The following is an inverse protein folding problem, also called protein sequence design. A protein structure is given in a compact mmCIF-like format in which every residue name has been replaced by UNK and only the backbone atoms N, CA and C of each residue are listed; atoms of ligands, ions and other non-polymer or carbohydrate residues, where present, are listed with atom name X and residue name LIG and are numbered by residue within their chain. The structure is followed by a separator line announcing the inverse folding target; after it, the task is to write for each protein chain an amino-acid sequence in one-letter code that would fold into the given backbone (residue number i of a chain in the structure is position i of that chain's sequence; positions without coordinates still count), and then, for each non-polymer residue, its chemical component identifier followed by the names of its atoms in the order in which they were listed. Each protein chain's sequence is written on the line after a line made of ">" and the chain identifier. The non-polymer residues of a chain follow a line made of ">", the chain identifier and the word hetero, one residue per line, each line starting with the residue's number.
data_IF_427837927957
#
_entry.id   IF_427837927957
#
_cell.length_a   1.000
_cell.length_b   1.000
_cell.length_c   1.000
_cell.angle_alpha   90.00
_cell.angle_beta   90.00
_cell.angle_gamma   90.00
#
_symmetry.space_group_name_H-M   'P 1'
#
loop_
_entity.id
_entity.type
_entity.pdbx_description
1 polymer ?
#
# COMPACT_ATOMS: atom_id res chain seq x y z
N UNK A 1 17.84 -41.97 4.68
CA UNK A 1 18.43 -42.23 5.36
C UNK A 1 19.65 -41.04 5.93
N UNK A 2 19.65 -40.44 6.63
CA UNK A 2 20.36 -39.52 7.23
C UNK A 2 22.11 -39.37 7.04
N UNK A 3 22.38 -40.89 7.30
CA UNK A 3 24.05 -41.10 7.70
C UNK A 3 24.35 -41.87 6.80
N UNK A 4 25.19 -42.15 5.61
CA UNK A 4 25.79 -42.71 4.76
C UNK A 4 27.41 -43.22 4.59
N UNK A 5 27.48 -44.42 4.54
CA UNK A 5 28.95 -44.60 3.91
C UNK A 5 29.48 -44.52 2.32
N UNK A 6 30.55 -43.91 2.34
CA UNK A 6 31.25 -43.45 0.96
C UNK A 6 31.89 -44.60 0.67
N UNK A 7 31.95 -44.62 -0.90
CA UNK A 7 32.94 -45.45 -2.14
C UNK A 7 33.87 -45.58 -1.15
N UNK A 8 34.36 -44.19 -0.69
CA UNK A 8 36.05 -44.17 0.37
C UNK A 8 35.72 -44.28 1.74
N UNK A 9 35.08 -44.97 2.00
CA UNK A 9 35.42 -45.54 3.39
C UNK A 9 34.69 -44.51 4.62
N UNK A 10 34.30 -42.91 4.20
CA UNK A 10 34.06 -42.05 5.32
C UNK A 10 32.69 -42.06 5.29
N UNK A 11 32.11 -41.24 6.15
CA UNK A 11 30.73 -40.45 6.28
C UNK A 11 30.82 -39.79 6.05
N UNK A 12 28.85 -39.39 5.61
CA UNK A 12 28.24 -38.47 5.46
C UNK A 12 27.16 -38.14 6.45
N UNK A 13 27.01 -37.21 6.70
CA UNK A 13 25.47 -36.57 7.56
C UNK A 13 25.14 -35.29 6.72
N UNK A 14 23.46 -35.90 6.13
CA UNK A 14 22.81 -35.67 5.39
C UNK A 14 21.19 -35.09 5.87
N UNK A 15 21.22 -34.18 6.90
CA UNK A 15 19.83 -33.77 7.60
C UNK A 15 18.84 -32.78 6.33
N UNK A 16 18.05 -33.32 6.74
CA UNK A 16 16.77 -32.30 6.07
C UNK A 16 16.42 -30.81 6.99
N UNK A 17 16.25 -29.72 6.45
CA UNK A 17 15.60 -28.39 7.09
C UNK A 17 14.88 -27.71 6.62
N UNK A 18 13.69 -28.70 6.27
CA UNK A 18 12.44 -28.28 5.76
C UNK A 18 12.77 -28.07 4.10
N UNK A 19 11.71 -26.89 3.66
CA UNK A 19 11.62 -26.50 2.50
C UNK A 19 11.92 -24.89 2.60
N UNK A 20 12.40 -24.30 1.78
CA UNK A 20 12.50 -22.59 1.42
C UNK A 20 11.12 -22.25 1.37
N UNK A 21 10.58 -21.81 2.13
CA UNK A 21 8.93 -20.82 2.39
C UNK A 21 9.06 -20.57 1.30
N UNK A 22 9.86 -19.95 0.21
CA UNK A 22 9.35 -18.90 -0.95
C UNK A 22 9.48 -19.65 -2.29
N UNK A 23 11.10 -20.81 -2.36
CA UNK A 23 11.15 -20.83 -3.38
C UNK A 23 10.92 -22.92 -3.36
N UNK A 24 9.76 -23.08 -2.51
CA UNK A 24 9.60 -24.64 -2.32
C UNK A 24 10.88 -25.24 -2.41
N UNK A 25 12.03 -25.17 -2.40
CA UNK A 25 13.11 -25.94 -2.68
C UNK A 25 13.69 -26.58 -1.42
N UNK A 26 13.95 -27.62 -1.33
CA UNK A 26 14.28 -28.60 -0.11
C UNK A 26 15.97 -27.86 0.57
N UNK A 27 16.02 -27.73 1.75
CA UNK A 27 17.00 -26.89 2.32
C UNK A 27 17.76 -28.57 3.07
N UNK A 28 19.08 -28.56 2.90
CA UNK A 28 20.06 -29.30 3.08
C UNK A 28 21.09 -29.39 4.20
N UNK A 29 21.42 -30.07 5.55
CA UNK A 29 22.44 -29.78 5.45
C UNK A 29 23.46 -30.91 5.63
N UNK A 30 24.87 -30.71 5.32
CA UNK A 30 25.17 -31.96 4.37
C UNK A 30 26.51 -31.87 5.00
N UNK A 31 27.12 -32.81 5.85
CA UNK A 31 28.80 -33.17 6.06
C UNK A 31 29.06 -34.07 5.78
N UNK A 32 30.46 -34.02 5.26
CA UNK A 32 31.22 -35.22 4.02
C UNK A 32 32.81 -34.85 5.16
N UNK A 33 33.21 -36.43 4.67
CA UNK A 33 34.66 -36.67 5.34
C UNK A 33 34.72 -37.09 6.95
N UNK A 34 33.51 -37.93 7.81
CA UNK A 34 33.82 -38.08 8.91
C UNK A 34 34.43 -39.61 8.77
N UNK A 35 35.28 -39.70 10.09
CA UNK A 35 35.91 -41.04 10.59
C UNK A 35 34.98 -42.14 10.50
N UNK A 36 34.09 -41.88 11.13
CA UNK A 36 33.48 -42.76 12.23
C UNK A 36 31.94 -42.89 12.22
N UNK A 37 31.37 -43.99 12.29
CA UNK A 37 29.89 -43.54 12.47
C UNK A 37 29.76 -43.35 13.57
N UNK A 38 29.97 -43.16 14.79
CA UNK A 38 29.94 -42.45 15.94
C UNK A 38 29.86 -41.16 15.42
N UNK A 39 31.00 -40.97 15.21
CA UNK A 39 30.99 -38.99 14.90
C UNK A 39 30.24 -38.92 14.14
N UNK A 40 29.67 -39.65 13.04
CA UNK A 40 28.46 -39.35 12.51
C UNK A 40 27.21 -39.05 12.95
N UNK A 41 26.91 -40.06 14.00
CA UNK A 41 25.81 -39.94 14.78
C UNK A 41 25.97 -38.82 15.79
N UNK A 42 26.86 -38.61 16.12
CA UNK A 42 26.71 -37.22 16.94
C UNK A 42 26.54 -35.69 16.54
N UNK A 43 27.38 -35.68 15.33
CA UNK A 43 26.87 -34.42 14.62
C UNK A 43 26.09 -34.58 14.14
N UNK A 44 25.10 -35.73 13.44
CA UNK A 44 23.82 -35.68 13.37
C UNK A 44 23.06 -34.75 14.31
N UNK A 45 23.21 -35.51 15.57
CA UNK A 45 22.28 -35.17 17.08
C UNK A 45 22.63 -33.82 16.95
N UNK A 46 23.67 -33.28 17.02
CA UNK A 46 24.07 -32.17 17.36
C UNK A 46 23.53 -30.74 16.22
N UNK A 47 23.62 -31.56 14.87
CA UNK A 47 22.72 -30.93 14.20
C UNK A 47 21.45 -30.43 14.12
N UNK A 48 20.92 -31.10 14.88
CA UNK A 48 19.18 -31.33 15.00
C UNK A 48 18.89 -30.57 16.24
N UNK A 49 19.92 -30.60 17.21
CA UNK A 49 19.48 -30.33 18.43
C UNK A 49 20.02 -28.58 18.42
N UNK A 50 21.28 -28.67 17.97
CA UNK A 50 21.96 -27.02 18.00
C UNK A 50 21.19 -26.47 16.56
N UNK A 51 22.19 -26.70 15.67
CA UNK A 51 22.34 -25.91 14.50
C UNK A 51 20.87 -25.78 13.57
N UNK A 52 19.94 -26.70 14.18
CA UNK A 52 18.34 -26.68 13.15
C UNK A 52 17.49 -25.61 14.22
N UNK A 53 18.13 -25.30 15.37
CA UNK A 53 17.23 -24.56 16.21
C UNK A 53 17.96 -23.02 15.93
N UNK A 54 19.53 -23.25 15.71
CA UNK A 54 20.10 -21.75 15.77
C UNK A 54 19.92 -21.32 14.33
N UNK A 55 19.97 -22.02 13.10
CA UNK A 55 20.08 -21.52 11.90
C UNK A 55 18.62 -21.75 10.97
N UNK A 56 18.58 -21.35 11.86
CA UNK A 56 16.78 -21.40 10.82
C UNK A 56 16.79 -20.33 9.87
N UNK A 57 17.95 -20.11 8.67
CA UNK A 57 17.77 -18.53 8.32
C UNK A 57 19.14 -18.92 7.77
N UNK A 58 19.63 -19.77 7.10
CA UNK A 58 21.38 -19.33 6.11
C UNK A 58 20.68 -18.99 5.23
N UNK A 59 19.61 -18.81 4.68
CA UNK A 59 19.36 -17.84 3.51
C UNK A 59 19.04 -15.90 3.59
N UNK A 60 19.36 -15.52 2.34
CA UNK A 60 19.32 -14.24 2.74
C UNK A 60 18.48 -13.69 2.40
N UNK A 61 17.58 -12.86 3.69
CA UNK A 61 16.09 -12.37 3.65
C UNK A 61 15.96 -11.16 3.50
N UNK A 62 14.79 -10.93 1.74
CA UNK A 62 15.29 -9.47 1.71
C UNK A 62 14.16 -8.89 1.51
N UNK A 63 13.60 -7.05 1.33
CA UNK A 63 12.71 -6.95 1.57
C UNK A 63 12.03 -6.98 0.46
N UNK A 64 12.55 -7.24 -0.55
CA UNK A 64 11.89 -7.39 -2.01
C UNK A 64 11.05 -9.27 -1.70
N UNK A 65 11.59 -10.12 -1.12
CA UNK A 65 10.47 -11.56 -0.33
C UNK A 65 9.48 -11.12 0.72
N UNK A 66 9.72 -10.42 1.56
CA UNK A 66 9.04 -10.04 2.59
C UNK A 66 7.71 -9.26 1.79
N UNK A 67 7.94 -7.99 1.11
CA UNK A 67 7.39 -6.93 0.60
C UNK A 67 6.29 -8.18 -0.61
N UNK A 68 6.96 -8.97 -1.55
CA UNK A 68 5.57 -9.95 -1.93
C UNK A 68 4.86 -10.93 -1.35
N UNK A 69 5.27 -11.42 0.09
CA UNK A 69 4.66 -11.95 0.46
C UNK A 69 3.66 -11.12 0.94
N UNK A 70 4.02 -9.94 1.52
CA UNK A 70 2.87 -8.91 2.03
C UNK A 70 1.85 -8.76 0.99
N UNK A 71 2.36 -8.25 -0.12
CA UNK A 71 1.19 -8.15 -1.14
C UNK A 71 0.30 -9.48 -1.44
N UNK A 72 1.08 -10.72 -1.29
CA UNK A 72 -0.60 -11.44 -1.14
C UNK A 72 -1.15 -11.86 -0.09
N UNK A 73 -0.61 -11.67 1.01
CA UNK A 73 -1.76 -11.55 2.24
C UNK A 73 -2.13 -10.83 1.53
N UNK A 74 -2.30 -9.36 1.22
CA UNK A 74 -3.04 -8.54 0.88
C UNK A 74 -4.10 -8.68 0.14
N UNK A 75 -3.48 -9.42 -1.07
CA UNK A 75 -4.32 -9.84 -1.91
C UNK A 75 -5.43 -10.78 -1.38
N UNK A 76 -4.98 -11.76 -0.99
CA UNK A 76 -5.73 -13.00 -0.23
C UNK A 76 -7.15 -12.34 0.78
N UNK A 77 -6.92 -11.43 1.34
CA UNK A 77 -7.25 -10.51 2.34
C UNK A 77 -8.40 -9.80 1.77
N UNK A 78 -8.19 -9.38 0.30
CA UNK A 78 -9.21 -8.38 -0.39
C UNK A 78 -8.93 -6.92 -0.09
N UNK A 79 -7.85 -6.51 0.22
CA UNK A 79 -7.52 -5.22 -0.06
C UNK A 79 -7.77 -4.57 -1.03
N UNK A 80 -8.37 -3.18 -0.71
CA UNK A 80 -8.43 -2.05 -2.14
C UNK A 80 -7.35 -2.40 -2.73
N UNK A 81 -7.48 -2.03 -4.29
CA UNK A 81 -6.24 -1.81 -5.09
C UNK A 81 -5.39 -0.48 -5.06
N UNK A 82 -6.41 0.57 -4.55
CA UNK A 82 -6.14 2.04 -4.56
C UNK A 82 -4.70 1.94 -3.05
N UNK A 83 -5.43 0.95 -2.22
CA UNK A 83 -4.15 1.03 -0.83
C UNK A 83 -2.64 0.39 -1.14
N UNK A 84 -3.05 -1.41 -1.81
CA UNK A 84 -1.60 -2.03 -2.79
C UNK A 84 -0.82 -1.54 -3.22
N UNK A 85 -1.36 -0.24 -4.45
CA UNK A 85 -1.02 0.27 -5.51
C UNK A 85 0.14 1.47 -4.59
N UNK A 86 -0.69 2.02 -3.39
CA UNK A 86 -0.17 3.05 -2.50
C UNK A 86 0.68 2.75 -1.93
N UNK A 87 0.74 1.34 -1.58
CA UNK A 87 1.85 0.27 -0.62
C UNK A 87 3.44 0.02 -1.77
N UNK A 88 2.85 -0.33 -2.62
CA UNK A 88 3.75 -0.71 -3.69
C UNK A 88 5.03 0.72 -3.96
N UNK A 89 3.99 1.77 -4.18
CA UNK A 89 4.72 3.12 -5.14
C UNK A 89 5.61 3.56 -3.59
N UNK A 90 5.10 3.11 -2.59
CA UNK A 90 6.28 3.84 -1.25
C UNK A 90 7.25 2.73 -1.46
N UNK A 91 7.01 1.42 -1.50
CA UNK A 91 8.03 0.41 -1.67
C UNK A 91 9.32 0.63 -2.28
N UNK A 92 8.95 0.97 -3.86
CA UNK A 92 10.08 0.88 -5.25
C UNK A 92 10.42 2.75 -4.73
N UNK A 93 10.03 3.12 -4.45
CA UNK A 93 11.01 4.59 -4.36
C UNK A 93 11.63 4.81 -2.70
N UNK A 94 11.22 3.90 -1.95
CA UNK A 94 11.80 4.43 -0.57
C UNK A 94 12.11 3.31 0.03
N UNK A 95 11.77 2.36 -0.12
CA UNK A 95 12.52 1.02 0.64
C UNK A 95 13.37 0.12 -0.05
N UNK A 96 12.79 0.03 -1.07
CA UNK A 96 13.95 -1.08 -2.20
C UNK A 96 15.08 -0.38 -2.38
N UNK A 97 15.02 0.95 -2.87
CA UNK A 97 16.79 1.58 -2.78
C UNK A 97 17.69 1.46 -2.12
N UNK A 98 16.85 1.92 -0.30
CA UNK A 98 18.02 1.70 0.39
C UNK A 98 17.92 0.34 0.75
N UNK A 99 17.49 -0.69 0.89
CA UNK A 99 17.71 -2.15 1.56
C UNK A 99 18.01 -2.85 0.19
N UNK A 100 18.35 -2.79 -0.93
CA UNK A 100 18.67 -3.64 -1.96
C UNK A 100 19.67 -4.44 -1.39
N UNK A 101 19.35 -5.85 -1.85
CA UNK A 101 20.09 -7.06 -1.07
C UNK A 101 20.65 -7.10 0.35
N UNK A 102 20.10 -6.11 0.88
CA UNK A 102 20.49 -6.36 2.28
C UNK A 102 19.86 -7.88 3.34
N UNK A 103 20.43 -8.31 3.82
CA UNK A 103 20.34 -9.30 4.96
C UNK A 103 19.17 -8.68 5.94
N UNK A 104 17.88 -8.93 6.06
CA UNK A 104 16.92 -8.39 7.32
C UNK A 104 17.56 -9.10 8.50
N UNK A 105 18.42 -10.07 8.86
CA UNK A 105 18.39 -10.51 9.72
C UNK A 105 19.65 -10.09 10.35
N UNK A 106 20.63 -8.78 9.65
CA UNK A 106 21.28 -8.47 10.61
C UNK A 106 21.47 -7.06 10.58
N UNK A 107 19.42 -6.60 10.44
CA UNK A 107 19.15 -5.45 10.71
C UNK A 107 18.86 -4.58 12.39
N UNK A 108 19.72 -3.87 12.90
CA UNK A 108 19.27 -3.28 14.22
C UNK A 108 18.75 -2.04 14.18
N UNK A 109 17.83 -1.65 15.48
CA UNK A 109 17.44 -0.42 15.30
C UNK A 109 18.16 0.70 14.64
N UNK A 110 19.25 0.81 15.00
CA UNK A 110 20.42 2.07 14.57
C UNK A 110 20.17 2.15 13.04
N UNK A 111 20.00 0.82 11.95
CA UNK A 111 19.90 0.70 10.82
C UNK A 111 19.09 1.49 10.38
N UNK A 112 17.42 1.48 11.11
CA UNK A 112 16.33 2.04 10.92
C UNK A 112 16.20 3.18 10.79
N UNK A 113 16.74 3.67 12.38
CA UNK A 113 17.20 5.33 13.07
C UNK A 113 17.68 6.15 10.94
N UNK A 114 18.62 5.51 10.66
CA UNK A 114 19.64 5.33 9.80
C UNK A 114 18.64 5.81 8.36
N UNK A 115 17.89 4.74 8.09
CA UNK A 115 17.30 5.02 7.15
C UNK A 115 16.37 6.26 7.61
N UNK A 116 15.85 6.58 8.50
CA UNK A 116 14.78 7.48 9.16
C UNK A 116 15.41 8.95 8.90
N UNK A 117 16.57 9.29 9.07
CA UNK A 117 17.26 10.12 9.01
C UNK A 117 17.10 10.39 7.26
N UNK A 118 17.77 9.26 6.53
CA UNK A 118 18.39 9.84 5.48
C UNK A 118 16.70 10.08 4.38
N UNK A 119 15.60 9.13 5.23
CA UNK A 119 14.24 9.93 4.61
C UNK A 119 13.89 11.61 4.52
N UNK A 120 14.75 12.27 5.34
CA UNK A 120 14.52 13.68 5.62
C UNK A 120 15.39 14.37 5.01
N UNK A 121 16.13 13.91 4.26
CA UNK A 121 16.97 14.73 3.50
C UNK A 121 16.53 14.09 2.07
N UNK A 122 15.68 13.02 1.35
CA UNK A 122 15.11 13.10 0.70
C UNK A 122 14.60 13.93 -0.03
N UNK A 123 14.88 13.87 -1.46
CA UNK A 123 13.58 15.40 -2.34
C UNK A 123 12.65 14.88 -2.48
N UNK A 124 11.46 15.68 -2.86
CA UNK A 124 10.05 15.06 -3.57
C UNK A 124 10.38 14.64 -4.78
N UNK A 125 9.93 13.86 -5.40
CA UNK A 125 10.15 13.84 -7.25
C UNK A 125 9.72 14.70 -7.97
N UNK A 126 8.45 15.45 -7.13
CA UNK A 126 7.94 16.55 -7.89
C UNK A 126 8.57 18.30 -7.41
N UNK A 127 9.07 17.98 -7.00
CA UNK A 127 10.08 19.31 -6.57
C UNK A 127 11.06 19.15 -6.33
N UNK A 128 12.28 19.01 -6.34
CA UNK A 128 13.81 18.48 -6.05
C UNK A 128 14.24 19.82 -4.97
N UNK A 129 13.88 20.42 -4.45
CA UNK A 129 13.93 21.76 -3.72
C UNK A 129 13.39 21.39 -2.38
N UNK A 130 12.31 20.32 -2.54
CA UNK A 130 11.44 20.11 -1.15
C UNK A 130 11.84 18.77 -0.76
N UNK A 131 12.15 18.73 0.40
CA UNK A 131 12.24 16.98 0.92
C UNK A 131 10.60 16.32 1.59
N UNK A 132 10.93 15.12 1.45
CA UNK A 132 9.75 14.66 2.12
C UNK A 132 9.08 14.82 3.53
N UNK A 133 7.62 15.32 3.08
CA UNK A 133 6.75 15.51 4.69
C UNK A 133 7.14 14.39 5.85
N UNK A 134 7.43 15.01 6.65
CA UNK A 134 6.81 14.04 7.83
C UNK A 134 5.99 12.55 8.18
N UNK A 135 4.97 12.84 7.27
CA UNK A 135 3.82 12.11 7.54
C UNK A 135 4.06 11.00 6.00
N UNK A 136 4.28 11.68 5.07
CA UNK A 136 4.93 10.64 3.92
C UNK A 136 5.88 9.57 4.85
N UNK A 137 7.18 10.31 5.08
CA UNK A 137 8.27 9.22 5.84
C UNK A 137 7.87 8.31 7.26
N UNK A 138 6.60 8.84 7.94
CA UNK A 138 5.34 8.15 9.09
C UNK A 138 5.14 6.97 7.57
N UNK A 139 4.65 6.99 6.67
CA UNK A 139 3.75 6.16 6.29
C UNK A 139 4.63 4.63 5.35
N UNK A 140 6.28 5.43 4.96
CA UNK A 140 6.83 4.18 4.64
C UNK A 140 7.72 3.72 5.48
N UNK A 141 7.58 4.18 6.92
CA UNK A 141 8.06 3.33 8.28
C UNK A 141 7.34 2.70 8.61
N UNK A 142 5.58 2.56 8.70
CA UNK A 142 4.37 1.72 9.06
C UNK A 142 4.48 0.59 7.75
N UNK A 143 4.81 1.22 6.67
CA UNK A 143 4.68 -0.22 5.81
C UNK A 143 6.13 -0.68 5.82
N UNK A 144 7.11 -0.39 6.13
CA UNK A 144 8.50 -0.91 6.60
C UNK A 144 8.83 -2.11 7.99
N UNK A 145 7.67 -1.43 9.01
CA UNK A 145 7.07 -2.10 9.83
C UNK A 145 6.38 -3.20 9.64
N UNK A 146 5.26 -3.30 8.43
CA UNK A 146 4.41 -4.37 7.78
C UNK A 146 5.17 -5.46 7.64
N UNK A 147 6.05 -4.97 6.52
CA UNK A 147 6.98 -6.28 6.09
C UNK A 147 7.95 -6.66 6.89
N UNK A 148 8.60 -6.15 8.02
CA UNK A 148 9.11 -7.00 9.22
C UNK A 148 8.09 -7.93 9.50
N UNK A 149 6.60 -7.55 9.81
CA UNK A 149 5.58 -8.11 10.58
C UNK A 149 5.26 -9.45 10.38
N UNK A 150 5.11 -9.47 8.32
CA UNK A 150 5.10 -10.27 7.67
C UNK A 150 5.84 -10.96 7.61
N UNK A 151 7.25 -10.69 8.12
CA UNK A 151 8.53 -11.40 7.79
C UNK A 151 8.76 -12.38 9.64
N UNK A 152 8.02 -11.95 10.48
CA UNK A 152 8.09 -12.55 11.52
C UNK A 152 6.99 -13.32 11.44
N UNK A 153 5.89 -13.15 11.12
CA UNK A 153 4.21 -14.12 11.11
C UNK A 153 4.63 -15.53 10.24
N UNK A 154 5.59 -15.23 9.29
CA UNK A 154 6.25 -16.14 8.05
C UNK A 154 7.23 -17.01 8.71
N UNK A 155 7.81 -16.93 10.12
CA UNK A 155 8.73 -17.49 10.67
C UNK A 155 10.10 -16.81 9.59
N UNK A 156 10.32 -16.15 8.66
CA UNK A 156 11.58 -16.09 7.99
C UNK A 156 12.55 -15.04 9.07
N UNK A 157 12.05 -13.95 9.75
CA UNK A 157 13.18 -13.09 10.50
C UNK A 157 12.32 -13.53 11.97
N UNK A 158 13.07 -13.44 13.23
CA UNK A 158 12.74 -12.85 14.61
C UNK A 158 12.77 -11.54 15.26
N UNK A 159 12.99 -10.31 14.42
CA UNK A 159 12.74 -9.12 15.53
C UNK A 159 12.28 -8.50 14.20
N UNK A 160 11.53 -7.51 15.09
CA UNK A 160 11.55 -6.30 14.04
C UNK A 160 11.85 -4.74 14.71
N UNK A 161 13.35 -4.70 13.83
CA UNK A 161 13.99 -3.35 14.53
C UNK A 161 13.06 -2.33 14.32
N UNK A 162 12.03 -1.85 13.33
CA UNK A 162 10.99 -1.07 13.26
C UNK A 162 10.34 -0.55 14.47
N UNK A 163 9.97 -1.79 15.44
CA UNK A 163 8.90 -1.71 16.19
C UNK A 163 8.50 -0.50 17.37
N UNK A 164 9.96 -0.10 18.10
CA UNK A 164 10.11 0.54 18.81
C UNK A 164 10.71 1.92 18.43
N UNK A 165 10.18 2.36 17.01
CA UNK A 165 10.79 3.68 16.21
C UNK A 165 9.49 4.68 17.07
N UNK A 166 10.31 5.74 17.66
CA UNK A 166 9.19 6.83 17.52
C UNK A 166 8.43 7.48 16.37
N UNK A 167 7.09 7.39 15.87
CA UNK A 167 7.20 8.57 14.80
C UNK A 167 7.42 9.83 14.80
N UNK A 168 7.83 10.37 13.99
CA UNK A 168 7.94 11.89 13.71
C UNK A 168 6.39 12.86 13.79
N UNK A 169 6.92 13.65 14.60
CA UNK A 169 5.47 14.21 14.94
C UNK A 169 5.07 15.55 13.90
N UNK A 170 3.71 15.43 13.62
CA UNK A 170 2.92 15.78 12.51
C UNK A 170 2.26 16.81 13.27
N UNK A 171 2.15 18.24 12.36
CA UNK A 171 1.90 19.43 12.49
C UNK A 171 0.43 19.51 11.81
N UNK A 172 -0.69 19.67 12.42
CA UNK A 172 -2.25 19.28 11.97
C UNK A 172 -1.59 20.86 10.71
N UNK A 173 -1.84 20.81 9.89
CA UNK A 173 -2.55 22.15 8.96
C UNK A 173 -3.34 22.87 9.12
N UNK A 174 -3.43 24.15 9.75
CA UNK A 174 -4.55 25.17 9.03
C UNK A 174 -5.66 24.29 8.22
N UNK A 175 -6.91 24.47 8.38
CA UNK A 175 -7.82 23.84 7.61
C UNK A 175 -8.03 25.86 6.65
N UNK A 176 -7.92 25.45 5.69
CA UNK A 176 -8.42 26.79 4.74
C UNK A 176 -9.31 26.02 4.07
N UNK A 177 -10.63 27.10 4.35
CA UNK A 177 -11.37 27.19 3.39
C UNK A 177 -12.01 28.45 3.02
N UNK A 178 -12.88 28.24 2.00
CA UNK A 178 -13.26 29.42 0.70
C UNK A 178 -14.40 30.09 1.34
N UNK A 179 -14.41 31.56 1.52
CA UNK A 179 -15.58 32.30 1.97
C UNK A 179 -16.63 32.32 0.44
N UNK A 180 -17.75 32.79 0.48
CA UNK A 180 -18.36 33.15 -0.60
C UNK A 180 -18.42 33.64 -1.60
N UNK A 181 -17.97 34.79 -1.01
CA UNK A 181 -17.22 35.85 -2.04
C UNK A 181 -16.19 35.46 -2.88
N UNK A 182 -14.79 34.73 -1.98
CA UNK A 182 -13.59 34.18 -3.03
C UNK A 182 -14.27 32.65 -3.73
N UNK A 183 -15.21 32.17 -3.31
CA UNK A 183 -16.17 30.99 -4.44
C UNK A 183 -16.50 31.56 -5.49
N UNK A 184 -17.60 32.89 -5.42
CA UNK A 184 -17.44 33.48 -6.25
C UNK A 184 -16.98 33.97 -7.39
N UNK A 185 -15.86 34.79 -6.83
CA UNK A 185 -14.62 35.01 -8.00
C UNK A 185 -14.30 33.60 -8.64
N UNK A 186 -13.87 32.66 -8.20
CA UNK A 186 -13.50 31.93 -8.40
C UNK A 186 -14.72 31.22 -9.82
N UNK A 187 -15.88 30.68 -9.30
CA UNK A 187 -16.69 30.59 -10.26
C UNK A 187 -16.61 31.58 -11.79
N UNK A 188 -16.36 32.99 -11.81
CA UNK A 188 -16.58 33.93 -12.55
C UNK A 188 -14.92 33.76 -13.46
N UNK A 189 -14.56 32.54 -13.43
CA UNK A 189 -13.03 32.68 -14.10
C UNK A 189 -13.22 31.18 -14.89
N UNK A 190 -14.63 30.57 -14.69
CA UNK A 190 -15.03 29.21 -15.41
C UNK A 190 -15.69 29.52 -16.36
N UNK A 191 -15.41 29.43 -17.75
CA UNK A 191 -16.20 29.92 -18.99
C UNK A 191 -17.26 29.02 -19.04
N UNK A 192 -18.17 29.99 -20.12
CA UNK A 192 -20.42 29.71 -19.85
C UNK A 192 -20.07 28.15 -20.51
N UNK A 193 -19.26 27.70 -21.36
CA UNK A 193 -19.05 26.07 -22.07
C UNK A 193 -18.37 24.92 -21.22
N UNK A 194 -18.09 25.78 -20.07
CA UNK A 194 -17.55 24.53 -19.13
C UNK A 194 -18.45 24.28 -18.05
N UNK A 195 -19.94 23.79 -19.02
CA UNK A 195 -20.62 23.86 -17.39
C UNK A 195 -20.52 22.50 -16.25
N UNK A 196 -20.07 21.66 -16.72
CA UNK A 196 -19.54 20.53 -15.91
C UNK A 196 -19.06 20.88 -15.11
N UNK A 197 -18.10 21.60 -15.13
CA UNK A 197 -16.68 22.07 -14.64
C UNK A 197 -17.81 22.99 -13.01
N UNK A 198 -18.20 23.93 -13.60
CA UNK A 198 -19.16 24.50 -12.72
C UNK A 198 -19.88 23.93 -11.50
N UNK A 199 -20.26 23.16 -12.46
CA UNK A 199 -21.48 22.45 -11.54
C UNK A 199 -21.16 21.58 -10.79
N UNK A 200 -19.62 20.76 -11.08
CA UNK A 200 -18.63 20.12 -9.99
C UNK A 200 -17.86 20.81 -9.00
N UNK A 201 -17.84 22.22 -9.35
CA UNK A 201 -17.36 23.27 -7.66
C UNK A 201 -18.37 23.61 -7.16
N UNK A 202 -19.72 23.82 -7.74
CA UNK A 202 -21.15 24.33 -6.69
C UNK A 202 -21.23 22.56 -5.87
N UNK A 203 -21.43 21.83 -6.55
CA UNK A 203 -21.65 20.21 -5.87
C UNK A 203 -20.48 20.32 -4.37
N UNK A 204 -19.55 20.41 -4.51
CA UNK A 204 -18.38 20.01 -3.98
C UNK A 204 -18.64 21.52 -2.93
N UNK A 205 -18.75 22.54 -3.25
CA UNK A 205 -18.70 23.63 -2.12
C UNK A 205 -19.92 23.63 -1.44
N UNK A 206 -21.21 23.33 -1.64
CA UNK A 206 -22.35 23.52 -1.35
C UNK A 206 -22.80 22.14 -0.22
N UNK A 207 -22.36 20.58 -0.38
CA UNK A 207 -22.54 19.89 0.29
C UNK A 207 -21.57 19.01 0.54
N UNK A 208 -20.06 19.56 0.44
CA UNK A 208 -18.99 19.34 1.51
C UNK A 208 -18.31 17.83 0.72
N UNK A 209 -19.00 17.11 -0.54
CA UNK A 209 -19.19 16.03 -1.01
C UNK A 209 -17.28 15.89 -1.50
N UNK A 210 -16.56 14.67 -1.11
CA UNK A 210 -15.30 14.39 -1.52
C UNK A 210 -15.48 14.40 -3.02
N UNK A 211 -13.81 14.61 -3.94
CA UNK A 211 -13.93 14.51 -5.08
C UNK A 211 -14.27 13.61 -5.85
N UNK A 212 -14.25 12.54 -5.59
CA UNK A 212 -14.23 10.70 -5.74
C UNK A 212 -16.02 10.28 -5.83
N UNK A 213 -16.32 11.04 -4.90
CA UNK A 213 -18.05 11.05 -4.34
C UNK A 213 -18.86 11.76 -5.64
N UNK A 214 -18.50 12.32 -5.85
CA UNK A 214 -19.07 13.95 -7.13
C UNK A 214 -18.74 12.87 -7.97
N UNK A 215 -17.33 12.45 -8.60
CA UNK A 215 -17.53 11.71 -10.10
C UNK A 215 -18.31 10.51 -10.66
N UNK A 216 -18.37 10.14 -9.02
CA UNK A 216 -19.31 8.84 -9.45
C UNK A 216 -21.05 8.95 -9.24
N UNK A 217 -21.06 10.26 -8.91
CA UNK A 217 -22.94 10.37 -9.07
C UNK A 217 -23.43 9.74 -10.60
N UNK A 218 -24.49 9.25 -10.91
CA UNK A 218 -25.70 8.88 -11.60
C UNK A 218 -26.93 9.87 -11.50
N UNK A 219 -27.72 10.22 -11.97
CA UNK A 219 -28.84 10.28 -12.38
C UNK A 219 -29.99 9.85 -11.25
N UNK A 220 -29.45 8.58 -11.60
CA UNK A 220 -30.30 7.34 -10.06
C UNK A 220 -30.08 7.94 -8.89
N UNK A 221 -29.18 8.63 -8.29
CA UNK A 221 -28.57 8.57 -6.79
C UNK A 221 -28.57 10.68 -6.82
N UNK A 222 -30.12 11.17 -7.27
CA UNK A 222 -30.33 12.77 -7.44
C UNK A 222 -31.81 12.42 -7.29
N UNK A 223 -32.34 12.41 -6.56
CA UNK A 223 -34.13 12.77 -6.23
C UNK A 223 -34.23 14.40 -6.29
N UNK A 224 -34.44 14.65 -7.47
CA UNK A 224 -34.84 16.42 -7.53
C UNK A 224 -36.38 16.53 -7.00
N UNK A 225 -37.05 15.32 -6.61
CA UNK A 225 -38.56 16.26 -5.96
C UNK A 225 -38.40 16.18 -4.55
N UNK A 226 -37.20 15.55 -4.03
CA UNK A 226 -36.92 15.62 -2.61
C UNK A 226 -36.09 16.45 -2.52
N UNK A 227 -35.21 17.45 -3.37
CA UNK A 227 -33.89 17.89 -3.06
C UNK A 227 -32.87 16.82 -2.64
N UNK A 228 -32.45 15.39 -2.84
CA UNK A 228 -31.93 14.69 -2.13
C UNK A 228 -30.75 14.25 -3.30
N UNK A 229 -29.17 14.33 -2.62
CA UNK A 229 -27.95 12.99 -3.51
C UNK A 229 -27.79 12.02 -2.45
N UNK A 230 -28.07 11.09 -2.85
CA UNK A 230 -27.70 9.86 -2.06
C UNK A 230 -25.77 9.36 -2.75
N UNK A 231 -25.18 9.32 -1.54
CA UNK A 231 -23.95 8.97 -1.52
C UNK A 231 -23.74 7.89 -1.06
N UNK A 232 -23.39 6.57 -2.38
CA UNK A 232 -23.13 5.34 -2.01
C UNK A 232 -21.57 5.02 -2.36
N UNK A 233 -21.55 5.83 -3.26
CA UNK A 233 -20.21 5.21 -4.14
C UNK A 233 -18.80 6.68 -4.46
N UNK A 234 -17.89 5.94 -4.55
CA UNK A 234 -16.72 6.40 -4.75
C UNK A 234 -15.78 6.29 -6.07
N UNK A 235 -15.57 7.30 -7.44
CA UNK A 235 -14.69 6.80 -7.95
C UNK A 235 -13.41 6.80 -7.97
N UNK A 236 -12.40 6.19 -7.62
CA UNK A 236 -10.71 6.72 -7.89
C UNK A 236 -10.03 5.71 -8.89
N UNK A 237 -8.63 6.68 -9.36
CA UNK A 237 -8.06 6.10 -10.58
C UNK A 237 -6.56 5.44 -10.31
N UNK A 238 -6.46 4.46 -10.58
CA UNK A 238 -4.84 3.91 -10.59
C UNK A 238 -4.42 3.55 -12.00
N UNK A 239 -3.09 4.18 -12.40
CA UNK A 239 -2.73 3.72 -13.52
C UNK A 239 -3.62 4.28 -14.70
N UNK A 240 -4.33 5.23 -14.68
CA UNK A 240 -5.39 5.66 -15.65
C UNK A 240 -6.55 5.00 -16.26
N UNK A 241 -6.96 3.80 -14.76
CA UNK A 241 -8.17 3.07 -14.98
C UNK A 241 -8.73 3.13 -13.83
N UNK A 242 -10.09 3.81 -14.21
CA UNK A 242 -11.30 4.26 -13.46
C UNK A 242 -11.64 3.37 -12.31
N UNK A 243 -11.98 2.78 -11.15
CA UNK A 243 -12.75 1.85 -10.55
C UNK A 243 -13.89 2.70 -9.49
N UNK A 244 -14.62 2.10 -9.12
CA UNK A 244 -15.90 2.29 -8.57
C UNK A 244 -15.90 1.55 -7.43
N UNK A 245 -16.38 1.93 -5.96
CA UNK A 245 -16.41 1.29 -4.94
C UNK A 245 -17.57 2.02 -3.92
N UNK A 246 -17.98 1.09 -3.11
CA UNK A 246 -18.35 1.97 -2.29
C UNK A 246 -17.67 2.93 -1.05
N UNK A 247 -18.41 3.42 -0.63
CA UNK A 247 -17.78 4.85 0.17
C UNK A 247 -16.79 3.98 1.38
N UNK A 248 -15.77 4.71 1.67
CA UNK A 248 -14.80 4.13 2.03
C UNK A 248 -15.18 3.73 3.97
N UNK A 249 -16.66 4.36 3.87
CA UNK A 249 -16.30 3.99 5.41
C UNK A 249 -17.97 3.62 5.38
N UNK A 250 -18.77 3.22 6.98
CA UNK A 250 -20.04 3.03 6.90
C UNK A 250 -20.90 4.48 6.77
N UNK A 251 -20.53 5.72 7.47
CA UNK A 251 -20.61 6.60 7.84
C UNK A 251 -20.45 7.71 6.56
N UNK A 252 -19.75 6.93 5.34
CA UNK A 252 -20.06 7.84 4.25
C UNK A 252 -20.86 7.13 3.19
N UNK A 253 -21.72 5.96 3.76
CA UNK A 253 -22.93 6.50 2.93
C UNK A 253 -24.05 7.15 3.31
N UNK A 254 -24.44 8.52 2.95
CA UNK A 254 -25.28 9.47 3.63
C UNK A 254 -26.07 10.30 2.38
N UNK A 255 -27.45 10.69 3.11
CA UNK A 255 -28.09 11.46 2.34
C UNK A 255 -27.63 12.69 2.39
N UNK A 256 -27.50 13.83 1.53
CA UNK A 256 -27.22 15.22 1.24
C UNK A 256 -28.38 15.61 0.71
N UNK A 257 -29.50 16.96 1.55
CA UNK A 257 -30.46 17.58 1.13
C UNK A 257 -29.78 18.70 0.65
N UNK A 258 -29.95 18.95 -0.67
CA UNK A 258 -29.39 20.58 -1.90
C UNK A 258 -31.01 21.51 -1.76
N UNK A 259 -30.30 22.82 -1.84
CA UNK A 259 -30.85 23.88 -2.15
C UNK A 259 -31.88 24.20 -3.24
N UNK A 260 -32.83 24.77 -3.49
CA UNK A 260 -33.07 24.75 -4.71
C UNK A 260 -32.10 25.44 -5.74
N UNK A 261 -31.80 26.48 -5.81
CA UNK A 261 -30.43 26.75 -6.72
C UNK A 261 -29.63 25.56 -7.28
N UNK A 262 -29.20 24.74 -6.48
CA UNK A 262 -28.70 24.01 -6.81
C UNK A 262 -29.26 22.82 -7.40
N UNK A 263 -30.09 22.33 -7.11
CA UNK A 263 -31.50 21.55 -7.65
C UNK A 263 -32.10 21.94 -9.37
N UNK A 264 -32.18 23.10 -9.07
CA UNK A 264 -32.48 23.94 -10.65
C UNK A 264 -31.04 23.62 -11.89
N UNK A 265 -29.88 23.70 -11.21
CA UNK A 265 -28.95 24.08 -11.90
C UNK A 265 -28.36 22.49 -12.76
N UNK A 266 -29.14 21.46 -11.49
CA UNK A 266 -29.05 20.28 -11.77
C UNK A 266 -29.49 19.29 -13.30
N UNK A 267 -30.60 20.30 -12.89
CA UNK A 267 -32.19 20.00 -13.97
C UNK A 267 -31.99 20.80 -14.74
N UNK A 268 -31.20 21.79 -15.12
CA UNK A 268 -30.76 22.48 -16.27
C UNK A 268 -29.87 21.54 -17.36
N UNK A 269 -28.38 21.20 -16.47
CA UNK A 269 -27.20 20.15 -16.48
C UNK A 269 -28.24 19.18 -17.44
N UNK A 270 -29.00 18.50 -16.48
CA UNK A 270 -29.40 16.84 -16.89
C UNK A 270 -30.01 17.25 -18.60
N UNK A 271 -30.88 18.34 -19.01
CA UNK A 271 -30.96 18.58 -20.23
C UNK A 271 -29.68 18.48 -21.42
N UNK A 272 -28.82 19.80 -20.76
CA UNK A 272 -27.83 20.25 -21.69
C UNK A 272 -26.83 18.62 -21.79
N UNK A 273 -26.65 18.32 -20.93
CA UNK A 273 -25.85 16.44 -21.27
C UNK A 273 -27.09 15.54 -22.04
N UNK A 274 -28.48 15.54 -22.20
CA UNK A 274 -29.07 14.79 -22.97
C UNK A 274 -28.52 15.44 -24.18
N UNK A 275 -28.70 17.00 -24.84
CA UNK A 275 -28.56 17.37 -25.86
C UNK A 275 -27.13 16.58 -26.22
N UNK A 276 -26.11 17.61 -25.77
CA UNK A 276 -24.64 16.73 -25.53
C UNK A 276 -24.44 15.34 -26.53
N UNK A 277 -25.20 14.57 -24.90
CA UNK A 277 -25.03 13.19 -25.95
C UNK A 277 -25.76 12.50 -27.31
N UNK A 278 -26.70 13.37 -27.65
CA UNK A 278 -27.74 13.01 -28.86
C UNK A 278 -26.46 13.73 -29.83
N UNK A 279 -26.10 14.43 -29.94
CA UNK A 279 -25.16 15.37 -30.75
C UNK A 279 -23.58 14.34 -31.10
N UNK A 280 -23.24 13.78 -29.84
CA UNK A 280 -22.33 13.09 -29.66
C UNK A 280 -22.78 11.70 -30.79
N UNK A 281 -23.71 11.09 -30.56
CA UNK A 281 -24.66 9.90 -31.23
C UNK A 281 -24.72 9.64 -32.26
N UNK A 282 -24.86 10.93 -33.01
CA UNK A 282 -25.45 11.25 -34.56
C UNK A 282 -24.12 11.51 -35.27
N UNK A 283 -22.88 11.58 -34.26
CA UNK A 283 -21.89 12.18 -35.26
C UNK A 283 -20.49 10.75 -35.16
N UNK A 284 -21.03 9.77 -34.17
CA UNK A 284 -20.04 8.95 -34.56
C UNK A 284 -21.25 7.43 -34.20
#
# INVERSE_FOLDING_TARGET
>A
MTIRKTKSGKWTVDVSNGFHPVTQKRIRIIRKGLKSKKEALELEQHIRVVELKEKQFDFVVTTDMLFDLLEEDDLKNGRKVSYTSTQRNNYERHIKPYFKNTNLNKLTYDHIFEFREYLKTKPKKQNENEVLSYNTINKVLILLKKIFDTGIRKSLIDKNPVKNLRKLPIRKPDIKFWSIEEFTRFRGLIRDDEISYDLFFVIAFFTGMRMGEILALNWNDINLLTNTIYVTKTVYFVNNTSYINTTKTRSGTRNITINQKLAEMLIDWKVKQKEKLEEFTKKY
#
